data_IF_135805961880
#
_entry.id   IF_135805961880
#
_cell.length_a   1.000
_cell.length_b   1.000
_cell.length_c   1.000
_cell.angle_alpha   90.00
_cell.angle_beta   90.00
_cell.angle_gamma   90.00
#
_symmetry.space_group_name_H-M   'P 1'
#
loop_
_entity.id
_entity.type
_entity.pdbx_description
1 polymer ?
#
# COMPACT_ATOMS: atom_id res chain seq x y z
N UNK A 1 13.71 -10.06 7.46
CA UNK A 1 14.74 -9.56 6.54
C UNK A 1 15.76 -11.09 6.13
N UNK A 2 15.60 -11.41 4.75
CA UNK A 2 16.37 -12.10 3.83
C UNK A 2 17.71 -11.42 3.72
N UNK A 3 18.56 -12.45 4.23
CA UNK A 3 20.07 -12.26 3.91
C UNK A 3 20.15 -12.47 2.44
N UNK A 4 20.40 -11.33 1.89
CA UNK A 4 20.88 -11.48 0.49
C UNK A 4 22.24 -12.15 0.37
N UNK A 5 22.53 -12.95 -0.10
CA UNK A 5 24.06 -13.93 -0.24
C UNK A 5 24.89 -12.39 -0.75
N UNK A 6 25.88 -12.41 0.27
CA UNK A 6 27.22 -10.92 0.16
C UNK A 6 28.01 -11.28 -1.21
N UNK A 7 27.46 -11.23 -2.23
CA UNK A 7 28.58 -11.09 -3.48
C UNK A 7 27.94 -10.53 -4.60
N UNK A 8 27.01 -9.45 -4.75
CA UNK A 8 26.64 -8.86 -5.94
C UNK A 8 26.06 -7.00 -5.28
N UNK A 9 26.24 -7.04 -4.40
CA UNK A 9 25.89 -5.71 -3.62
C UNK A 9 26.56 -4.77 -3.48
N UNK A 10 26.20 -2.98 -4.13
CA UNK A 10 26.85 -1.76 -3.83
C UNK A 10 26.62 -1.68 -2.65
N UNK A 11 27.56 -1.42 -1.37
CA UNK A 11 26.99 -0.93 -0.19
C UNK A 11 27.00 0.77 -0.26
N UNK A 12 27.82 1.25 -1.09
CA UNK A 12 27.54 2.79 -1.72
C UNK A 12 25.78 2.91 -1.67
N UNK A 13 25.58 2.84 -2.59
CA UNK A 13 24.36 2.38 -2.43
C UNK A 13 22.97 2.27 -1.71
N UNK A 14 22.71 1.20 -0.93
CA UNK A 14 22.54 0.92 0.33
C UNK A 14 22.66 1.57 1.08
N UNK A 15 23.71 2.38 1.83
CA UNK A 15 23.64 3.38 2.81
C UNK A 15 22.81 4.48 1.87
N UNK A 16 23.49 4.85 1.08
CA UNK A 16 22.25 5.94 -0.01
C UNK A 16 20.73 5.98 0.54
N UNK A 17 20.35 4.72 0.15
CA UNK A 17 19.35 4.34 0.42
C UNK A 17 18.38 4.25 1.78
N UNK A 18 19.19 3.77 2.80
CA UNK A 18 19.25 3.53 4.10
C UNK A 18 19.09 5.86 4.35
N UNK A 19 20.10 6.29 4.36
CA UNK A 19 19.48 7.87 4.39
C UNK A 19 18.46 8.05 4.36
N UNK A 20 17.54 7.58 2.92
CA UNK A 20 16.62 8.21 2.42
C UNK A 20 15.32 7.85 3.05
N UNK A 21 15.75 6.28 3.18
CA UNK A 21 14.55 5.49 4.52
C UNK A 21 14.31 6.25 5.80
N UNK A 22 15.68 6.68 6.68
CA UNK A 22 15.71 7.33 7.69
C UNK A 22 14.86 8.50 7.73
N UNK A 23 15.25 9.27 6.90
CA UNK A 23 14.42 11.04 6.94
C UNK A 23 12.89 10.97 6.65
N UNK A 24 12.75 9.60 5.83
CA UNK A 24 11.02 9.34 5.26
C UNK A 24 10.53 8.82 6.58
N UNK A 25 10.81 8.14 7.43
CA UNK A 25 9.89 8.21 8.77
C UNK A 25 9.95 9.34 9.67
N UNK A 26 11.01 10.16 10.06
CA UNK A 26 10.78 10.73 10.65
C UNK A 26 9.72 11.92 10.34
N UNK A 27 8.90 11.34 9.42
CA UNK A 27 7.38 13.32 8.91
C UNK A 27 8.11 13.99 8.81
N UNK A 28 9.05 14.64 9.23
CA UNK A 28 9.24 16.09 9.65
C UNK A 28 10.62 16.63 9.14
N UNK A 29 11.09 17.94 8.26
CA UNK A 29 12.43 17.98 8.37
C UNK A 29 13.34 17.54 9.34
N UNK A 30 14.63 17.09 9.09
CA UNK A 30 15.44 16.63 10.21
C UNK A 30 17.07 17.61 9.86
N UNK A 31 17.33 17.65 11.30
CA UNK A 31 19.23 18.22 10.80
C UNK A 31 20.02 17.28 10.43
N UNK A 32 21.22 17.43 10.22
CA UNK A 32 22.62 16.83 9.92
C UNK A 32 22.66 16.15 11.10
N UNK A 33 22.88 16.67 11.88
CA UNK A 33 23.18 16.03 13.00
C UNK A 33 22.67 15.16 13.98
N UNK A 34 21.45 15.23 13.86
CA UNK A 34 20.42 13.96 13.64
C UNK A 34 20.31 12.38 12.76
N UNK A 35 20.75 13.32 11.91
CA UNK A 35 21.02 12.47 10.59
C UNK A 35 22.11 11.38 10.84
N UNK A 36 23.75 12.36 11.01
CA UNK A 36 24.85 12.14 11.86
C UNK A 36 24.63 10.58 12.71
N UNK A 37 23.94 11.41 13.93
CA UNK A 37 23.52 10.35 15.21
C UNK A 37 22.52 9.04 14.68
N UNK A 38 21.96 9.18 14.18
CA UNK A 38 21.03 8.02 13.62
C UNK A 38 21.34 6.97 13.01
N UNK A 39 22.22 6.86 12.07
CA UNK A 39 23.43 6.59 11.18
C UNK A 39 24.72 6.39 10.91
N UNK A 40 25.31 6.56 12.65
CA UNK A 40 26.53 6.49 12.97
C UNK A 40 27.74 6.76 11.65
N UNK A 41 27.61 7.12 10.60
CA UNK A 41 27.93 7.74 9.58
C UNK A 41 29.09 8.49 9.53
N UNK A 42 30.52 8.38 9.46
CA UNK A 42 30.91 9.57 9.57
C UNK A 42 31.06 10.46 8.59
N UNK A 43 30.63 12.13 9.58
CA UNK A 43 30.32 13.18 9.09
C UNK A 43 30.66 13.36 7.44
N UNK A 44 32.56 13.06 7.33
CA UNK A 44 33.03 13.98 5.92
C UNK A 44 32.19 12.65 5.03
N UNK A 45 31.65 11.06 5.36
CA UNK A 45 30.96 10.30 4.30
C UNK A 45 29.48 10.86 4.08
N UNK A 46 28.86 11.32 5.76
CA UNK A 46 27.43 11.72 5.38
C UNK A 46 27.09 12.97 4.47
N UNK A 47 28.09 13.85 4.83
CA UNK A 47 28.24 15.00 3.43
C UNK A 47 28.17 14.61 2.64
N UNK A 48 28.82 13.79 2.02
CA UNK A 48 28.75 13.32 0.27
C UNK A 48 27.73 12.62 0.14
N UNK A 49 27.19 11.48 0.69
CA UNK A 49 25.83 11.20 0.34
C UNK A 49 24.63 11.93 0.17
N UNK A 50 24.66 13.07 1.37
CA UNK A 50 23.45 13.98 1.61
C UNK A 50 23.60 15.13 0.37
N UNK A 51 24.97 15.56 -0.25
CA UNK A 51 25.03 16.50 -1.31
C UNK A 51 24.87 15.64 -2.23
N UNK A 52 24.81 14.58 -2.87
CA UNK A 52 24.79 13.63 -3.78
C UNK A 52 23.06 12.92 -3.79
N UNK A 53 22.38 12.85 -2.98
CA UNK A 53 20.98 12.55 -2.87
C UNK A 53 20.24 13.95 -3.08
N UNK A 54 20.92 14.90 -2.93
CA UNK A 54 20.68 16.75 -2.54
C UNK A 54 20.47 17.23 -4.44
N UNK A 55 22.03 16.86 -5.18
CA UNK A 55 22.00 17.08 -6.39
C UNK A 55 21.12 16.34 -7.19
N UNK A 56 20.73 14.89 -7.12
CA UNK A 56 20.02 13.99 -7.74
C UNK A 56 17.95 14.30 -7.61
N UNK A 57 17.95 15.16 -6.62
CA UNK A 57 16.85 15.62 -6.20
C UNK A 57 16.15 14.47 -5.62
N UNK A 58 16.59 13.34 -5.19
CA UNK A 58 15.87 12.96 -3.92
C UNK A 58 15.60 13.19 -2.55
N UNK A 59 16.66 14.11 -2.49
CA UNK A 59 16.74 15.19 -1.03
C UNK A 59 16.40 16.25 -1.26
N UNK A 60 15.58 17.18 -0.63
CA UNK A 60 15.83 18.46 -0.70
C UNK A 60 16.42 19.32 1.25
N UNK A 61 17.40 20.31 0.66
CA UNK A 61 18.17 20.81 1.90
C UNK A 61 17.20 22.23 1.76
N UNK A 62 16.49 22.30 2.60
CA UNK A 62 16.23 23.82 3.19
C UNK A 62 16.92 25.02 2.99
N UNK A 63 16.77 25.99 2.63
CA UNK A 63 17.99 26.85 2.50
C UNK A 63 18.44 27.78 3.75
N UNK A 64 16.93 28.52 4.50
CA UNK A 64 17.18 28.93 5.33
C UNK A 64 17.42 28.07 6.96
N UNK A 65 16.95 26.84 6.83
CA UNK A 65 16.95 26.46 8.33
C UNK A 65 18.11 25.32 7.90
N UNK A 66 18.41 25.07 6.84
CA UNK A 66 19.93 23.57 6.63
C UNK A 66 18.73 22.58 6.88
N UNK A 67 18.07 22.05 7.26
CA UNK A 67 17.22 20.62 7.72
C UNK A 67 16.96 20.09 6.01
N UNK A 68 16.93 18.76 6.19
CA UNK A 68 16.70 17.93 5.15
C UNK A 68 15.37 17.08 5.00
N UNK A 69 15.05 16.90 3.92
CA UNK A 69 13.54 16.45 3.74
C UNK A 69 13.14 15.69 2.67
N UNK A 70 12.72 14.58 2.08
CA UNK A 70 12.21 14.10 0.83
C UNK A 70 12.48 15.00 -0.47
N UNK A 71 12.71 15.31 -1.75
CA UNK A 71 12.88 15.75 -2.81
C UNK A 71 12.01 15.44 -3.77
N UNK A 72 11.44 15.96 -4.79
CA UNK A 72 10.53 16.15 -5.74
C UNK A 72 10.62 14.56 -6.53
N UNK A 73 12.05 14.09 -6.79
CA UNK A 73 12.48 13.02 -7.75
C UNK A 73 11.57 11.96 -7.60
N UNK A 74 11.89 11.43 -5.83
CA UNK A 74 10.84 10.18 -4.97
C UNK A 74 9.11 10.31 -5.84
N UNK A 75 9.13 11.51 -5.55
CA UNK A 75 7.17 11.44 -6.44
C UNK A 75 7.68 11.33 -7.47
N UNK A 76 8.23 11.82 -9.15
CA UNK A 76 8.36 11.30 -10.21
C UNK A 76 9.17 9.98 -10.35
N UNK A 77 9.69 9.13 -9.52
CA UNK A 77 9.57 7.99 -9.33
C UNK A 77 8.69 7.00 -9.15
N UNK A 78 7.48 7.51 -8.06
CA UNK A 78 6.58 6.90 -7.28
C UNK A 78 5.67 6.92 -8.34
N UNK A 79 5.55 8.01 -8.98
CA UNK A 79 4.63 7.95 -10.10
C UNK A 79 4.95 7.71 -11.22
N UNK A 80 6.28 7.45 -11.86
CA UNK A 80 6.70 6.37 -12.79
C UNK A 80 6.46 4.71 -12.51
N UNK A 81 6.83 4.43 -11.00
CA UNK A 81 6.06 3.25 -10.47
C UNK A 81 4.36 2.70 -10.33
N UNK A 82 3.88 3.34 -10.51
CA UNK A 82 2.38 3.32 -10.38
C UNK A 82 2.01 3.59 -11.78
N UNK A 83 2.23 4.61 -13.06
CA UNK A 83 2.12 4.72 -13.78
C UNK A 83 2.17 3.90 -15.22
N UNK A 84 2.00 2.73 -15.14
CA UNK A 84 1.41 2.65 -16.60
C UNK A 84 0.51 2.64 -17.30
N UNK A 85 -0.57 2.75 -16.44
CA UNK A 85 -1.67 3.77 -16.81
C UNK A 85 -2.15 4.25 -15.73
N UNK A 86 -2.88 5.65 -16.12
CA UNK A 86 -3.05 6.60 -15.16
C UNK A 86 -4.33 6.22 -13.96
N UNK A 87 -3.92 5.39 -13.62
CA UNK A 87 -5.01 4.74 -12.46
C UNK A 87 -5.64 5.37 -11.57
N UNK A 88 -4.42 5.82 -10.49
CA UNK A 88 -4.55 6.55 -10.03
C UNK A 88 -5.26 7.85 -9.69
N UNK A 89 -5.14 8.57 -10.55
CA UNK A 89 -6.21 9.73 -11.19
C UNK A 89 -7.26 9.58 -11.48
N UNK A 90 -7.80 8.45 -12.76
CA UNK A 90 -9.37 7.65 -12.93
C UNK A 90 -9.79 7.26 -11.71
N UNK A 91 -8.76 6.50 -11.23
CA UNK A 91 -9.96 5.70 -9.85
C UNK A 91 -10.35 6.93 -8.78
N UNK A 92 -9.83 8.21 -8.57
CA UNK A 92 -9.75 8.95 -7.15
C UNK A 92 -11.29 9.69 -7.32
N UNK A 93 -12.25 9.89 -7.80
CA UNK A 93 -13.43 10.90 -7.87
C UNK A 93 -14.52 9.69 -7.66
N UNK A 94 -14.05 8.23 -7.99
CA UNK A 94 -15.03 7.19 -7.23
C UNK A 94 -14.76 6.87 -5.82
N UNK A 95 -13.67 6.81 -5.45
CA UNK A 95 -12.96 6.87 -4.37
C UNK A 95 -13.16 7.72 -3.24
N UNK A 96 -13.89 8.78 -3.86
CA UNK A 96 -14.24 10.14 -3.24
C UNK A 96 -16.16 10.04 -3.00
N UNK A 97 -16.38 9.22 -3.97
CA UNK A 97 -17.37 9.20 -3.93
C UNK A 97 -17.84 7.95 -2.70
N UNK A 98 -17.19 6.90 -3.24
CA UNK A 98 -17.36 5.77 -1.61
C UNK A 98 -17.39 6.48 -0.63
N UNK A 99 -16.45 7.12 0.06
CA UNK A 99 -16.07 7.62 0.98
C UNK A 99 -17.41 8.51 1.40
N UNK A 100 -17.55 9.43 0.89
CA UNK A 100 -18.92 10.49 1.07
C UNK A 100 -20.11 9.39 1.18
N UNK A 101 -20.60 8.70 0.73
CA UNK A 101 -21.55 7.73 0.95
C UNK A 101 -21.65 6.77 2.31
N UNK A 102 -20.36 6.24 2.11
CA UNK A 102 -19.67 5.00 3.48
C UNK A 102 -19.73 5.42 4.54
N UNK A 103 -18.88 7.02 5.00
CA UNK A 103 -18.87 7.99 5.82
C UNK A 103 -17.08 7.61 6.38
N UNK A 104 -17.15 6.09 5.67
CA UNK A 104 -15.48 5.69 6.23
C UNK A 104 -14.35 6.00 5.64
N UNK A 105 -13.16 5.53 6.14
CA UNK A 105 -12.02 5.50 5.00
C UNK A 105 -11.70 5.03 4.13
N UNK A 106 -11.48 5.71 2.75
CA UNK A 106 -11.43 4.17 1.54
C UNK A 106 -10.54 4.27 1.20
N UNK A 107 -9.60 3.30 1.13
CA UNK A 107 -8.01 3.00 0.75
C UNK A 107 -8.36 2.34 -0.53
N UNK A 108 -7.45 2.88 -1.94
CA UNK A 108 -6.92 2.42 -2.44
C UNK A 108 -5.40 1.75 -3.14
N UNK A 109 -5.26 0.41 -2.71
CA UNK A 109 -4.11 -0.49 -3.48
C UNK A 109 -3.94 -1.32 -4.10
N UNK A 110 -2.72 -1.64 -4.82
CA UNK A 110 -2.32 -2.13 -5.79
C UNK A 110 -0.96 -3.05 -5.82
N UNK A 111 -0.64 -4.24 -6.77
CA UNK A 111 -0.12 -4.88 -6.39
C UNK A 111 1.56 -4.39 -6.36
N UNK A 112 2.62 -4.57 -5.60
CA UNK A 112 4.20 -4.34 -6.04
C UNK A 112 4.81 -5.52 -5.61
N UNK A 113 6.45 -5.42 -5.69
CA UNK A 113 7.14 -6.07 -5.64
C UNK A 113 7.03 -6.96 -3.95
N UNK A 114 6.99 -5.85 -3.08
CA UNK A 114 6.85 -6.02 -1.68
C UNK A 114 5.04 -6.71 -1.23
N UNK A 115 4.27 -6.99 -1.64
CA UNK A 115 2.72 -7.75 -1.91
C UNK A 115 1.85 -5.93 -2.25
N UNK A 116 0.67 -6.38 -1.95
CA UNK A 116 -0.29 -5.30 -1.69
C UNK A 116 0.30 -3.82 -1.38
N UNK A 117 0.16 -2.81 -1.59
CA UNK A 117 0.57 -1.52 -0.88
C UNK A 117 -0.92 -0.36 -1.07
N UNK A 118 -0.44 0.44 0.23
CA UNK A 118 -1.63 1.38 -0.28
C UNK A 118 -1.34 2.48 -0.98
N UNK A 119 -1.82 2.90 -2.18
CA UNK A 119 -1.37 4.56 -3.21
C UNK A 119 -2.08 5.71 -2.89
N UNK A 120 -3.43 5.87 -2.44
CA UNK A 120 -4.56 6.44 -2.40
C UNK A 120 -5.48 6.18 -0.93
N UNK A 121 -5.74 7.25 -0.39
CA UNK A 121 -6.42 7.34 0.58
C UNK A 121 -7.38 8.43 0.73
N UNK A 122 -8.92 8.09 0.83
CA UNK A 122 -9.86 9.39 1.01
C UNK A 122 -10.12 9.40 2.77
N UNK A 123 -9.97 10.31 3.40
CA UNK A 123 -10.82 9.92 4.85
C UNK A 123 -11.55 11.45 5.26
N UNK A 124 -12.69 11.27 5.68
CA UNK A 124 -13.53 11.85 6.14
C UNK A 124 -13.25 13.21 7.24
N UNK A 125 -12.69 12.09 8.52
CA UNK A 125 -12.09 12.39 9.96
C UNK A 125 -10.66 13.40 9.56
N UNK A 126 -11.01 14.43 10.39
CA UNK A 126 -9.35 14.97 10.67
C UNK A 126 -9.09 13.89 12.19
N UNK A 127 -7.86 13.56 12.34
CA UNK A 127 -7.19 12.98 12.69
C UNK A 127 -7.60 11.71 13.53
N UNK A 128 -8.34 10.80 12.45
CA UNK A 128 -8.32 9.31 12.96
C UNK A 128 -7.28 8.66 12.14
N UNK A 129 -5.92 8.10 12.45
CA UNK A 129 -5.01 7.00 11.52
C UNK A 129 -5.63 6.25 12.04
N UNK A 130 -5.94 5.27 11.30
CA UNK A 130 -6.50 3.89 11.13
C UNK A 130 -5.72 2.91 11.19
N UNK A 131 -4.42 3.30 10.93
CA UNK A 131 -3.29 2.41 11.17
C UNK A 131 -2.77 2.29 9.26
N UNK A 132 -2.86 2.73 8.80
CA UNK A 132 -2.90 2.71 6.95
C UNK A 132 -2.21 3.80 6.53
N UNK A 133 -0.91 4.21 6.27
CA UNK A 133 -0.55 5.00 5.16
C UNK A 133 -0.35 5.11 3.72
N UNK A 134 0.19 6.09 2.77
CA UNK A 134 0.43 5.90 1.63
C UNK A 134 1.77 5.23 1.80
N UNK A 135 1.94 3.99 1.48
CA UNK A 135 3.52 3.22 0.83
C UNK A 135 3.30 2.02 2.15
N UNK A 136 1.98 1.91 3.05
CA UNK A 136 2.15 0.65 3.77
C UNK A 136 1.48 -0.62 3.18
N UNK A 137 2.27 -1.53 3.29
CA UNK A 137 1.96 -2.34 2.55
C UNK A 137 1.52 -3.61 3.58
N UNK A 138 0.30 -4.39 2.48
CA UNK A 138 -0.54 -5.11 3.46
C UNK A 138 -0.59 -6.51 3.33
N UNK A 139 -0.96 -6.90 5.16
CA UNK A 139 -0.65 -8.65 5.03
C UNK A 139 -1.93 -9.42 4.12
N UNK A 140 -1.38 -10.88 3.99
CA UNK A 140 -2.37 -11.64 3.43
C UNK A 140 -4.02 -11.76 4.40
N UNK A 141 -3.89 -11.24 5.73
CA UNK A 141 -5.27 -11.41 6.25
C UNK A 141 -6.27 -10.06 6.32
N UNK A 142 -5.44 -9.10 5.94
CA UNK A 142 -6.22 -8.07 5.13
C UNK A 142 -7.14 -8.16 4.26
N UNK A 143 -8.29 -7.33 4.47
CA UNK A 143 -9.20 -7.72 3.21
C UNK A 143 -9.02 -7.31 1.47
N UNK A 144 -8.22 -6.42 1.38
CA UNK A 144 -7.23 -6.61 0.27
C UNK A 144 -6.56 -7.26 0.19
N UNK A 145 -5.18 -7.86 1.38
CA UNK A 145 -4.61 -9.54 1.10
C UNK A 145 -4.90 -10.30 0.10
N UNK A 146 -6.15 -10.71 0.91
CA UNK A 146 -7.06 -11.77 0.08
C UNK A 146 -7.76 -11.43 -0.73
N UNK A 147 -7.99 -10.43 -1.52
CA UNK A 147 -8.29 -10.00 -3.07
C UNK A 147 -7.26 -10.08 -3.61
N UNK A 148 -6.11 -10.17 -3.16
CA UNK A 148 -5.12 -10.29 -4.05
C UNK A 148 -4.58 -11.63 -4.23
N UNK A 149 -4.79 -12.23 -3.14
CA UNK A 149 -4.14 -13.74 -2.95
C UNK A 149 -5.22 -14.48 -4.19
N UNK A 150 -6.65 -14.17 -3.84
CA UNK A 150 -8.20 -14.47 -4.50
C UNK A 150 -8.15 -14.62 -6.18
N UNK A 151 -7.18 -13.50 -6.58
CA UNK A 151 -7.83 -13.09 -7.95
C UNK A 151 -6.38 -13.20 -8.89
N UNK A 152 -5.00 -12.84 -8.05
CA UNK A 152 -3.91 -12.64 -9.03
C UNK A 152 -3.02 -14.05 -8.82
N UNK A 153 -2.71 -14.20 -9.82
CA UNK A 153 -1.88 -15.89 -10.29
C UNK A 153 -0.17 -15.46 -10.91
N UNK A 154 0.36 -16.14 -11.04
CA UNK A 154 1.92 -16.55 -10.72
C UNK A 154 2.57 -16.96 -9.72
N UNK A 155 3.94 -16.98 -10.17
CA UNK A 155 5.09 -17.12 -9.12
C UNK A 155 5.07 -16.31 -8.06
N UNK A 156 4.91 -14.80 -8.78
CA UNK A 156 4.92 -13.90 -7.26
C UNK A 156 4.47 -13.78 -6.04
N UNK A 157 3.16 -13.84 -6.65
CA UNK A 157 1.97 -14.19 -5.68
C UNK A 157 2.36 -15.12 -5.17
N UNK A 158 2.45 -16.74 -5.71
CA UNK A 158 2.22 -17.51 -4.86
C UNK A 158 3.85 -17.63 -3.66
N UNK A 159 4.72 -17.32 -4.09
CA UNK A 159 5.50 -17.09 -3.11
C UNK A 159 5.15 -16.14 -1.88
N UNK A 160 4.87 -15.13 -2.18
CA UNK A 160 4.34 -13.78 -1.59
C UNK A 160 3.09 -14.55 -0.07
N UNK A 161 1.87 -15.76 -0.95
CA UNK A 161 0.83 -16.27 -0.49
C UNK A 161 1.71 -17.25 0.89
N UNK A 162 2.84 -18.37 0.17
CA UNK A 162 3.53 -19.05 1.42
C UNK A 162 4.37 -18.63 2.18
N UNK A 163 4.69 -17.41 2.13
CA UNK A 163 5.74 -16.60 3.01
C UNK A 163 4.67 -16.05 4.16
N UNK A 164 3.30 -16.24 3.91
CA UNK A 164 2.66 -15.33 5.11
C UNK A 164 1.75 -16.28 5.30
N UNK A 165 1.16 -17.33 4.67
CA UNK A 165 0.91 -18.67 5.35
C UNK A 165 2.12 -19.10 6.21
N UNK A 166 3.14 -19.27 6.13
CA UNK A 166 4.25 -19.68 6.92
C UNK A 166 3.93 -19.28 8.53
N UNK A 167 3.70 -17.48 8.34
CA UNK A 167 3.52 -17.22 9.69
C UNK A 167 2.40 -16.98 10.63
N UNK A 168 1.48 -17.70 9.73
CA UNK A 168 -0.04 -18.28 10.49
C UNK A 168 0.17 -19.59 10.95
N UNK A 169 0.74 -20.70 10.93
CA UNK A 169 0.92 -21.14 11.66
C UNK A 169 -0.67 -22.50 11.30
N UNK A 170 -1.46 -23.13 12.22
CA UNK A 170 -2.09 -23.85 11.75
C UNK A 170 -3.71 -22.98 10.88
N UNK A 171 -3.88 -22.14 11.63
CA UNK A 171 -4.56 -20.93 10.80
C UNK A 171 -4.71 -20.94 9.23
N UNK A 172 -3.51 -21.69 8.74
CA UNK A 172 -3.90 -21.65 6.95
C UNK A 172 -4.34 -22.86 6.68
N UNK A 173 -5.06 -24.26 7.42
CA UNK A 173 -5.88 -25.04 6.70
C UNK A 173 -7.12 -24.75 5.93
N UNK A 174 -8.01 -23.49 6.45
CA UNK A 174 -9.20 -23.35 6.31
C UNK A 174 -9.27 -22.12 5.01
N UNK A 175 -7.57 -22.07 5.20
CA UNK A 175 -7.98 -20.34 3.99
C UNK A 175 -7.88 -20.39 2.59
N UNK A 176 -7.71 -21.46 2.14
CA UNK A 176 -7.77 -22.40 0.86
C UNK A 176 -9.29 -21.47 -0.04
N UNK A 177 -10.12 -22.35 1.25
CA UNK A 177 -11.59 -22.30 0.89
C UNK A 177 -12.57 -20.71 0.78
N UNK A 178 -11.63 -19.82 2.06
CA UNK A 178 -11.90 -18.63 2.07
C UNK A 178 -11.60 -17.72 0.93
N UNK A 179 -10.49 -18.14 -0.24
CA UNK A 179 -9.99 -17.54 -1.34
C UNK A 179 -10.75 -18.06 -2.23
N UNK A 180 -11.46 -19.15 -2.26
CA UNK A 180 -12.46 -19.44 -3.40
C UNK A 180 -13.96 -19.25 -3.05
N UNK A 181 -14.26 -19.07 -1.78
CA UNK A 181 -15.50 -18.27 -1.95
C UNK A 181 -15.60 -16.69 -1.90
N UNK A 182 -14.21 -15.78 -1.70
CA UNK A 182 -14.02 -14.49 -2.16
C UNK A 182 -13.66 -14.28 -3.64
N UNK A 183 -13.48 -15.64 -4.76
CA UNK A 183 -13.54 -15.42 -5.65
C UNK A 183 -14.97 -15.37 -6.56
N UNK A 184 -15.50 -16.06 -5.55
CA UNK A 184 -17.43 -16.09 -6.04
C UNK A 184 -17.59 -15.09 -5.82
N UNK A 185 -17.71 -14.58 -4.66
CA UNK A 185 -18.62 -13.29 -4.47
C UNK A 185 -17.41 -11.97 -4.39
N UNK A 186 -16.35 -11.66 -5.46
CA UNK A 186 -16.04 -10.76 -5.25
C UNK A 186 -15.52 -9.44 -4.53
N UNK A 187 -15.75 -10.31 -3.05
CA UNK A 187 -15.55 -9.14 -1.90
C UNK A 187 -15.32 -10.22 -0.76
N UNK A 188 -14.20 -9.64 -0.02
CA UNK A 188 -13.56 -9.45 1.11
C UNK A 188 -13.65 -8.63 2.27
N UNK A 189 -13.76 -9.78 3.29
CA UNK A 189 -14.08 -9.33 5.02
C UNK A 189 -12.83 -9.63 6.18
N UNK A 190 -12.06 -8.28 6.34
CA UNK A 190 -11.05 -8.63 7.88
C UNK A 190 -11.33 -7.97 8.81
N UNK A 191 -11.21 -8.28 10.37
CA UNK A 191 -11.55 -7.68 11.23
C UNK A 191 -9.88 -7.63 11.70
N UNK A 192 -9.36 -7.25 12.78
CA UNK A 192 -8.28 -6.79 13.82
C UNK A 192 -6.70 -7.54 12.94
N UNK A 193 -6.85 -7.16 11.53
CA UNK A 193 -5.89 -7.72 10.58
C UNK A 193 -4.47 -6.65 10.93
N UNK A 194 -4.05 -5.71 11.51
CA UNK A 194 -3.82 -4.61 11.11
C UNK A 194 -3.66 -3.70 12.51
N UNK A 195 -5.03 -3.20 12.89
CA UNK A 195 -5.18 -3.04 13.88
C UNK A 195 -6.22 -3.32 14.96
N UNK A 196 -6.08 -3.06 16.29
CA UNK A 196 -7.54 -3.85 17.14
C UNK A 196 -8.77 -2.90 16.90
N UNK A 197 -9.45 -3.34 16.77
CA UNK A 197 -10.87 -3.20 16.88
C UNK A 197 -11.23 -1.72 15.31
N UNK A 198 -10.40 -2.24 14.58
CA UNK A 198 -10.46 -1.72 13.30
C UNK A 198 -10.67 -3.11 12.20
N UNK A 199 -12.15 -2.86 11.42
CA UNK A 199 -12.57 -3.99 10.68
C UNK A 199 -12.14 -3.18 9.20
N UNK A 200 -12.28 -4.43 8.03
CA UNK A 200 -11.98 -3.82 6.81
C UNK A 200 -12.56 -4.46 5.67
N UNK A 201 -13.81 -3.88 4.77
CA UNK A 201 -13.86 -4.71 3.38
C UNK A 201 -13.39 -4.35 1.98
N UNK A 202 -13.28 -5.19 1.46
CA UNK A 202 -12.74 -4.48 0.24
C UNK A 202 -13.20 -5.71 -0.96
N UNK A 203 -12.84 -5.16 -2.62
CA UNK A 203 -13.19 -5.42 -3.96
C UNK A 203 -12.09 -4.86 -4.93
N UNK A 204 -12.19 -5.92 -5.69
CA UNK A 204 -11.42 -6.11 -6.47
C UNK A 204 -11.83 -4.96 -7.77
N UNK A 205 -10.92 -4.23 -8.41
CA UNK A 205 -10.86 -3.68 -9.87
C UNK A 205 -10.16 -4.28 -10.80
N UNK A 206 -10.88 -4.69 -12.32
CA UNK A 206 -10.32 -5.36 -13.01
C UNK A 206 -10.37 -4.23 -14.26
N UNK A 207 -9.56 -4.59 -15.44
CA UNK A 207 -9.12 -3.98 -16.92
C UNK A 207 -10.05 -4.77 -17.72
N UNK A 208 -9.70 -4.64 -19.06
CA UNK A 208 -10.61 -5.01 -20.45
C UNK A 208 -9.90 -6.37 -20.54
N UNK A 209 -8.90 -6.97 -19.71
CA UNK A 209 -8.38 -8.11 -19.92
C UNK A 209 -8.39 -9.44 -18.83
N UNK A 210 -9.45 -8.58 -17.85
CA UNK A 210 -9.68 -9.82 -16.44
C UNK A 210 -8.72 -9.78 -15.57
N UNK A 211 -7.79 -8.93 -15.46
CA UNK A 211 -6.48 -8.77 -15.10
C UNK A 211 -6.96 -7.70 -13.45
N UNK A 212 -6.11 -7.92 -12.21
CA UNK A 212 -6.74 -7.27 -11.57
C UNK A 212 -5.70 -6.02 -11.59
N UNK A 213 -6.26 -4.69 -11.20
CA UNK A 213 -5.48 -3.53 -11.85
C UNK A 213 -5.35 -3.29 -9.78
N UNK A 214 -6.02 -3.76 -8.87
CA UNK A 214 -6.37 -3.09 -7.82
C UNK A 214 -7.36 -3.37 -6.85
N UNK A 215 -7.69 -2.70 -5.42
CA UNK A 215 -8.32 -3.09 -4.71
C UNK A 215 -8.88 -1.87 -4.09
N UNK A 216 -10.28 -1.67 -4.25
CA UNK A 216 -10.55 -0.65 -3.10
C UNK A 216 -11.47 -1.25 -1.99
N UNK A 217 -10.69 -0.46 -0.40
CA UNK A 217 -10.63 -1.10 1.04
C UNK A 217 -11.48 -0.14 1.52
N UNK A 218 -13.02 -0.25 1.97
CA UNK A 218 -13.59 0.47 3.18
C UNK A 218 -13.08 0.13 4.55
N UNK A 219 -12.47 0.94 5.46
CA UNK A 219 -11.70 0.80 6.61
C UNK A 219 -12.50 1.39 7.81
N UNK A 220 -12.24 1.29 8.64
CA UNK A 220 -13.31 1.98 9.95
C UNK A 220 -13.11 1.09 11.13
N UNK A 221 -13.91 1.79 12.41
CA UNK A 221 -14.11 0.64 13.90
C UNK A 221 -15.62 -0.69 13.54
N UNK A 222 -15.02 -1.67 14.12
CA UNK A 222 -16.19 -2.61 13.82
C UNK A 222 -17.14 -2.72 13.83
N UNK A 223 -17.88 -1.87 14.41
CA UNK A 223 -19.33 -1.60 14.27
C UNK A 223 -19.36 -0.29 13.15
N UNK A 224 -19.00 0.01 12.45
CA UNK A 224 -19.27 0.61 11.17
C UNK A 224 -19.15 0.35 9.55
N UNK A 225 -18.11 -1.13 9.85
CA UNK A 225 -17.94 -1.48 8.55
C UNK A 225 -18.82 -3.02 8.94
N UNK A 226 -19.22 -3.40 7.48
CA UNK A 226 -19.74 -4.49 7.33
C UNK A 226 -18.87 -6.00 7.34
N UNK A 227 -19.31 -7.06 7.88
CA UNK A 227 -18.74 -8.46 7.89
C UNK A 227 -19.44 -9.01 7.39
N UNK A 228 -21.02 -8.86 6.42
CA UNK A 228 -21.01 -9.88 5.28
C UNK A 228 -21.75 -9.71 4.44
N UNK A 229 -21.73 -9.87 2.93
CA UNK A 229 -22.37 -9.77 1.94
C UNK A 229 -23.67 -9.00 2.02
N UNK A 230 -24.85 -9.78 2.58
CA UNK A 230 -26.11 -9.16 2.08
C UNK A 230 -26.25 -7.42 2.62
N UNK A 231 -25.18 -6.99 3.51
CA UNK A 231 -25.47 -5.46 4.04
C UNK A 231 -25.07 -4.71 3.00
N UNK A 232 -26.00 -3.64 3.45
CA UNK A 232 -26.40 -2.37 2.06
C UNK A 232 -25.26 -2.29 1.62
N UNK A 233 -24.00 -1.38 2.47
CA UNK A 233 -23.01 -0.92 1.78
C UNK A 233 -21.84 -2.17 1.65
N UNK A 234 -22.24 -3.39 2.00
CA UNK A 234 -21.43 -3.91 0.77
C UNK A 234 -21.90 -4.51 -0.23
N UNK A 235 -23.20 -3.76 -0.76
CA UNK A 235 -23.58 -4.24 -1.82
C UNK A 235 -23.72 -2.83 -2.65
N UNK A 236 -23.76 -2.18 -1.97
CA UNK A 236 -23.01 -1.04 -2.62
C UNK A 236 -21.86 -0.88 -3.28
N UNK A 237 -20.86 -1.36 -2.37
CA UNK A 237 -19.28 -1.34 -2.76
C UNK A 237 -19.30 -2.64 -4.04
N UNK A 238 -20.00 -3.99 -3.97
CA UNK A 238 -19.69 -4.29 -5.27
C UNK A 238 -20.45 -3.88 -6.15
N UNK A 239 -21.08 -3.32 -6.58
CA UNK A 239 -21.90 -2.14 -7.83
C UNK A 239 -20.66 -1.45 -8.11
N UNK A 240 -20.25 -0.40 -7.21
CA UNK A 240 -19.15 0.27 -7.19
C UNK A 240 -17.99 -0.50 -7.90
N UNK A 241 -17.38 -1.42 -7.55
CA UNK A 241 -16.20 -2.00 -8.09
C UNK A 241 -16.60 -2.71 -9.52
N UNK A 242 -18.27 -2.97 -9.30
CA UNK A 242 -18.09 -3.45 -11.01
C UNK A 242 -18.38 -2.44 -12.25
N UNK A 243 -18.93 -1.26 -11.52
CA UNK A 243 -18.91 0.24 -12.10
C UNK A 243 -17.68 0.65 -12.57
N UNK A 244 -16.57 0.52 -11.53
CA UNK A 244 -15.40 0.93 -11.48
C UNK A 244 -14.53 0.16 -12.67
N UNK A 245 -14.64 -1.20 -12.30
CA UNK A 245 -14.04 -2.28 -13.72
C UNK A 245 -14.69 -1.49 -14.95
N UNK A 246 -15.98 -1.45 -15.08
CA UNK A 246 -16.16 -1.11 -16.55
C UNK A 246 -15.95 0.07 -16.89
N UNK A 247 -15.04 1.50 -16.41
CA UNK A 247 -14.26 2.47 -16.73
C UNK A 247 -13.14 1.84 -17.11
N UNK A 248 -12.29 0.82 -16.96
CA UNK A 248 -11.14 -0.11 -17.22
C UNK A 248 -11.30 -1.24 -18.64
N UNK A 249 -12.53 -1.08 -18.74
CA UNK A 249 -13.35 -1.66 -20.51
C UNK A 249 -13.07 -3.18 -19.58
N UNK A 250 -13.39 -3.73 -18.50
CA UNK A 250 -14.27 -5.19 -17.82
C UNK A 250 -15.59 -5.34 -18.59
N UNK A 251 -15.48 -6.21 -18.88
CA UNK A 251 -17.07 -6.84 -19.43
C UNK A 251 -17.21 -8.45 -18.73
N UNK A 252 -18.20 -8.01 -18.63
CA UNK A 252 -19.09 -9.46 -17.71
C UNK A 252 -19.54 -10.77 -18.95
N UNK A 253 -19.05 -11.75 -19.01
CA UNK A 253 -19.60 -12.71 -19.61
C UNK A 253 -21.17 -12.71 -19.16
#
# INVERSE_FOLDING_TARGET
MEQVKSGATIQSLQIGLRIVDIIAKQQKPIKFADIHEITQITKSNLYKYLNTLTGMGILYRDKESGMFSLGSKLIEYGMAAINQENIVERISPYLQEINRHCGNTVLFSVWTHSGPMVVRIFNNSVGLNIGAQIGTVLPLLSAAGKIFASFMDGETIQNWKESELAKMGEKAADFNQELELIRQQGISFASESLVPSVSSVSIPIFNYKKQLLGTVTLVGFMNQIPNEINHEISQYLLKSGLELSRHFGYQME
#
